data_IF_944443232542
#
_entry.id   IF_944443232542
#
_cell.length_a   1.000
_cell.length_b   1.000
_cell.length_c   1.000
_cell.angle_alpha   90.00
_cell.angle_beta   90.00
_cell.angle_gamma   90.00
#
_symmetry.space_group_name_H-M   'P 1'
#
loop_
_entity.id
_entity.type
_entity.pdbx_description
1 polymer ?
#
# COMPACT_ATOMS: atom_id res chain seq x y z
N UNK A 1 27.20 12.98 -6.13
CA UNK A 1 28.62 13.58 -6.14
C UNK A 1 28.71 14.66 -7.13
N UNK A 2 28.03 14.05 -8.51
CA UNK A 2 28.20 15.08 -10.03
C UNK A 2 26.86 15.97 -9.75
N UNK A 3 25.75 15.47 -9.62
CA UNK A 3 24.53 16.19 -9.74
C UNK A 3 24.92 17.13 -8.34
N UNK A 4 25.15 17.20 -7.45
CA UNK A 4 25.18 18.12 -5.89
C UNK A 4 26.41 19.60 -6.24
N UNK A 5 27.45 18.76 -7.70
CA UNK A 5 28.16 20.41 -8.02
C UNK A 5 27.30 20.74 -9.32
N UNK A 6 26.29 20.32 -9.72
CA UNK A 6 25.58 20.70 -10.69
C UNK A 6 24.83 21.76 -9.93
N UNK A 7 24.06 21.20 -8.88
CA UNK A 7 23.15 22.59 -8.33
C UNK A 7 23.80 23.73 -7.27
N UNK A 8 24.98 23.49 -7.55
CA UNK A 8 25.94 24.79 -7.03
C UNK A 8 26.36 25.31 -7.78
N UNK A 9 26.04 24.96 -9.22
CA UNK A 9 26.54 26.23 -10.13
C UNK A 9 24.99 26.37 -10.78
N UNK A 10 24.17 25.78 -11.21
CA UNK A 10 22.54 25.93 -11.56
C UNK A 10 21.81 25.29 -10.67
N UNK A 11 21.41 26.27 -9.88
CA UNK A 11 19.81 25.88 -8.51
C UNK A 11 18.47 25.53 -9.46
N UNK A 12 18.59 25.59 -10.57
CA UNK A 12 17.54 25.59 -11.26
C UNK A 12 17.08 24.30 -12.14
N UNK A 13 18.42 24.06 -12.05
CA UNK A 13 18.15 22.35 -12.98
C UNK A 13 17.43 21.22 -12.15
N UNK A 14 16.30 21.22 -12.94
CA UNK A 14 15.54 19.81 -12.57
C UNK A 14 16.17 18.76 -12.47
N UNK A 15 16.93 18.18 -13.53
CA UNK A 15 17.47 17.04 -13.63
C UNK A 15 18.93 16.92 -12.17
N UNK A 16 19.34 17.94 -11.89
CA UNK A 16 20.33 17.61 -10.97
C UNK A 16 19.35 17.89 -9.60
N UNK A 17 18.27 18.24 -9.52
CA UNK A 17 17.13 18.45 -7.99
C UNK A 17 16.71 16.91 -7.99
N UNK A 18 16.06 16.22 -8.96
CA UNK A 18 15.55 14.85 -8.97
C UNK A 18 16.73 14.00 -8.75
N UNK A 19 18.36 14.03 -9.19
CA UNK A 19 18.90 13.04 -9.53
C UNK A 19 19.64 12.81 -8.02
N UNK A 20 19.69 13.70 -7.59
CA UNK A 20 20.28 13.57 -5.77
C UNK A 20 19.63 12.69 -5.18
N UNK A 21 18.26 13.11 -5.20
CA UNK A 21 17.60 12.42 -4.45
C UNK A 21 17.21 11.09 -4.73
N UNK A 22 16.83 11.17 -6.27
CA UNK A 22 16.66 9.90 -6.46
C UNK A 22 18.02 8.11 -6.59
N UNK A 23 19.10 9.02 -6.76
CA UNK A 23 20.22 8.27 -6.29
C UNK A 23 20.10 7.81 -5.20
N UNK A 24 20.01 8.60 -4.22
CA UNK A 24 20.08 8.35 -3.00
C UNK A 24 19.37 7.31 -2.14
N UNK A 25 17.91 7.44 -2.57
CA UNK A 25 16.66 6.63 -2.72
C UNK A 25 16.87 5.33 -3.12
N UNK A 26 17.75 5.07 -4.56
CA UNK A 26 17.82 3.60 -5.12
C UNK A 26 18.95 3.01 -4.15
N UNK A 27 20.28 3.45 -3.46
CA UNK A 27 21.51 3.28 -2.57
C UNK A 27 20.69 2.66 -1.58
N UNK A 28 19.57 2.61 -0.84
CA UNK A 28 18.77 3.14 0.66
C UNK A 28 18.44 1.67 0.98
N UNK A 29 19.10 1.32 1.95
CA UNK A 29 18.83 0.44 3.15
C UNK A 29 17.63 0.01 3.30
N UNK A 30 17.28 -1.81 3.70
CA UNK A 30 15.75 -1.58 4.45
C UNK A 30 15.37 -0.85 5.39
N UNK A 31 16.19 -0.27 6.43
CA UNK A 31 15.74 0.75 7.51
C UNK A 31 15.70 2.39 7.36
N UNK A 32 16.24 2.49 6.02
CA UNK A 32 15.79 3.76 5.49
C UNK A 32 14.77 3.97 4.41
N UNK A 33 14.08 3.24 4.05
CA UNK A 33 12.80 3.19 3.05
C UNK A 33 12.12 4.32 3.56
N UNK A 34 11.70 4.47 4.78
CA UNK A 34 10.66 5.65 4.97
C UNK A 34 11.31 6.97 4.64
N UNK A 35 12.31 6.91 4.97
CA UNK A 35 13.13 8.33 4.89
C UNK A 35 13.09 8.71 3.39
N UNK A 36 13.89 7.56 2.45
CA UNK A 36 13.78 7.74 1.40
C UNK A 36 12.66 7.78 0.44
N UNK A 37 11.39 7.29 0.88
CA UNK A 37 10.20 7.73 0.11
C UNK A 37 9.75 9.01 1.11
N UNK A 38 9.52 9.32 1.89
CA UNK A 38 9.84 10.82 1.77
C UNK A 38 10.58 11.93 1.53
N UNK A 39 11.28 11.71 1.18
CA UNK A 39 12.68 12.67 0.13
C UNK A 39 12.16 12.83 -1.11
N UNK A 40 12.02 11.08 -1.81
CA UNK A 40 11.18 11.48 -2.77
C UNK A 40 9.95 12.11 -3.12
N UNK A 41 9.21 12.24 -2.40
CA UNK A 41 7.86 12.70 -2.33
C UNK A 41 7.94 14.31 -2.03
N UNK A 42 8.63 14.67 -1.41
CA UNK A 42 8.80 16.16 -1.05
C UNK A 42 9.44 16.84 -2.30
N UNK A 43 10.64 15.95 -3.24
CA UNK A 43 11.34 16.51 -4.28
C UNK A 43 10.19 16.89 -5.47
N UNK A 44 9.48 15.57 -5.37
CA UNK A 44 8.47 16.00 -7.14
C UNK A 44 7.81 17.71 -6.86
N UNK A 45 7.30 17.75 -6.26
CA UNK A 45 6.47 19.37 -6.50
C UNK A 45 7.59 20.59 -7.29
N UNK A 46 8.84 20.36 -6.35
CA UNK A 46 9.99 21.25 -6.52
C UNK A 46 10.80 20.86 -8.26
N UNK A 47 10.73 19.76 -8.36
CA UNK A 47 11.21 19.25 -9.57
C UNK A 47 9.90 20.01 -10.65
N UNK A 48 8.96 19.16 -10.34
CA UNK A 48 8.00 19.78 -11.37
C UNK A 48 7.81 20.98 -11.75
N UNK A 49 7.86 22.10 -11.19
CA UNK A 49 7.65 23.66 -10.78
C UNK A 49 8.87 23.83 -11.55
N UNK A 50 10.26 23.38 -11.31
CA UNK A 50 11.35 23.79 -12.09
C UNK A 50 11.32 23.27 -13.41
N UNK A 51 10.56 22.17 -14.17
CA UNK A 51 10.25 21.73 -15.43
C UNK A 51 9.29 22.67 -16.15
N UNK A 52 8.24 22.93 -15.25
CA UNK A 52 7.14 24.37 -15.91
C UNK A 52 7.89 25.27 -15.93
N UNK A 53 8.42 26.09 -14.89
CA UNK A 53 9.38 27.14 -15.00
C UNK A 53 10.37 27.59 -15.69
N UNK A 54 10.99 26.58 -16.06
CA UNK A 54 12.43 26.97 -16.55
C UNK A 54 12.63 26.43 -18.12
N UNK A 55 11.71 25.41 -18.31
CA UNK A 55 12.14 24.36 -19.69
C UNK A 55 10.94 25.10 -20.81
N UNK A 56 11.73 25.80 -21.46
CA UNK A 56 10.93 27.02 -22.56
C UNK A 56 9.91 26.06 -23.34
N UNK A 57 10.57 24.95 -24.38
CA UNK A 57 9.61 23.95 -24.92
C UNK A 57 8.66 23.23 -24.70
N UNK A 58 7.27 23.08 -25.10
CA UNK A 58 6.77 22.26 -24.39
C UNK A 58 7.16 20.65 -24.51
N UNK A 59 7.39 20.28 -25.77
CA UNK A 59 8.12 18.73 -25.94
C UNK A 59 9.36 18.49 -24.97
N UNK A 60 10.19 19.75 -24.76
CA UNK A 60 11.03 19.21 -23.82
C UNK A 60 10.32 19.10 -22.44
N UNK A 61 9.48 19.95 -22.64
CA UNK A 61 8.66 20.03 -20.45
C UNK A 61 8.24 18.88 -20.66
N UNK A 62 7.18 18.02 -21.59
CA UNK A 62 6.83 16.95 -21.87
C UNK A 62 7.72 15.53 -21.48
N UNK A 63 8.95 15.65 -22.26
CA UNK A 63 10.25 14.95 -22.12
C UNK A 63 10.77 14.56 -20.74
N UNK A 64 10.34 15.73 -19.76
CA UNK A 64 11.01 15.77 -18.84
C UNK A 64 10.11 15.69 -17.69
N UNK A 65 8.91 15.65 -17.59
CA UNK A 65 8.28 15.26 -16.85
C UNK A 65 7.75 13.94 -17.18
N UNK A 66 7.63 13.49 -18.00
CA UNK A 66 7.56 11.86 -18.64
C UNK A 66 8.68 11.30 -17.43
N UNK A 67 10.22 11.32 -18.28
CA UNK A 67 11.13 11.20 -17.34
C UNK A 67 10.98 11.08 -15.63
N UNK A 68 10.48 12.02 -15.55
CA UNK A 68 10.47 12.26 -13.94
C UNK A 68 9.14 10.96 -13.24
N UNK A 69 8.30 10.95 -13.85
CA UNK A 69 7.19 10.45 -13.57
C UNK A 69 7.48 8.93 -13.79
N UNK A 70 8.32 8.02 -14.99
CA UNK A 70 9.01 7.17 -14.90
C UNK A 70 9.84 6.29 -14.17
N UNK A 71 11.11 7.63 -13.12
CA UNK A 71 11.75 7.41 -12.34
C UNK A 71 10.99 7.01 -11.09
N UNK A 72 9.94 8.21 -10.69
CA UNK A 72 9.19 8.29 -9.53
C UNK A 72 8.07 6.69 -9.71
N UNK A 73 7.85 6.01 -10.54
CA UNK A 73 6.98 5.02 -10.36
C UNK A 73 7.89 3.73 -10.03
N UNK A 74 9.23 3.87 -11.06
CA UNK A 74 10.09 2.69 -10.53
C UNK A 74 10.79 2.63 -8.85
N UNK A 75 11.17 3.94 -8.61
CA UNK A 75 11.56 4.31 -7.13
C UNK A 75 10.60 3.48 -6.13
N UNK A 76 9.73 4.10 -6.17
CA UNK A 76 8.40 3.79 -5.35
C UNK A 76 7.90 2.20 -5.37
N UNK A 77 8.34 2.20 -6.72
CA UNK A 77 8.00 0.37 -6.75
C UNK A 77 8.89 -0.32 -6.02
N UNK A 78 10.52 0.00 -6.29
CA UNK A 78 11.31 -0.46 -5.65
C UNK A 78 10.94 -0.29 -3.93
N UNK A 79 10.48 0.26 -3.41
CA UNK A 79 10.48 0.85 -2.30
C UNK A 79 9.50 0.14 -1.41
N UNK A 80 8.27 0.26 -2.00
CA UNK A 80 7.44 -0.93 -1.53
C UNK A 80 7.37 -2.20 -1.70
N UNK A 81 7.88 -2.85 -2.72
CA UNK A 81 8.29 -4.23 -3.13
C UNK A 81 9.12 -4.71 -2.12
N UNK A 82 10.32 -3.74 -1.89
CA UNK A 82 11.56 -4.12 -0.28
C UNK A 82 11.32 -3.83 0.84
N UNK A 83 10.07 -2.86 1.21
CA UNK A 83 9.03 -3.06 2.62
C UNK A 83 8.42 -4.70 2.30
N UNK A 84 7.66 -5.02 1.57
CA UNK A 84 6.77 -6.08 1.67
C UNK A 84 7.57 -7.37 2.06
N UNK A 85 8.88 -7.45 0.86
CA UNK A 85 9.60 -7.83 0.95
C UNK A 85 9.99 -8.69 2.29
N UNK A 86 11.10 -7.61 2.54
CA UNK A 86 11.36 -7.66 4.26
C UNK A 86 10.37 -8.04 5.28
N UNK A 87 9.30 -6.92 5.64
CA UNK A 87 8.15 -8.11 6.52
C UNK A 87 8.17 -9.21 6.24
N UNK A 88 7.78 -9.48 4.96
CA UNK A 88 7.24 -11.21 4.43
C UNK A 88 8.19 -12.13 5.16
N UNK A 89 9.28 -11.27 4.80
CA UNK A 89 10.86 -12.29 4.89
C UNK A 89 10.78 -12.63 6.74
N UNK A 90 10.13 -12.28 7.57
CA UNK A 90 10.85 -11.92 8.70
C UNK A 90 9.67 -13.20 9.59
N UNK A 91 10.83 -13.82 10.34
CA UNK A 91 10.37 -14.79 11.22
C UNK A 91 8.96 -14.03 11.80
N UNK A 92 7.73 -15.21 10.99
CA UNK A 92 6.49 -15.36 11.72
C UNK A 92 6.44 -15.32 13.30
N UNK A 93 7.13 -15.58 14.42
CA UNK A 93 6.65 -15.62 15.52
C UNK A 93 7.24 -14.33 16.32
N UNK A 94 7.76 -13.17 15.23
CA UNK A 94 8.38 -12.13 15.60
C UNK A 94 7.92 -10.80 14.50
N UNK A 95 7.10 -11.56 13.48
CA UNK A 95 6.53 -10.26 12.23
C UNK A 95 5.80 -9.24 12.59
N UNK A 96 4.79 -9.36 13.81
CA UNK A 96 3.79 -8.51 14.23
C UNK A 96 4.15 -7.53 15.22
N UNK A 97 5.87 -7.63 15.47
CA UNK A 97 6.05 -6.09 16.04
C UNK A 97 7.06 -5.43 14.81
N UNK A 98 6.69 -5.93 13.56
CA UNK A 98 7.44 -5.10 12.41
C UNK A 98 5.99 -4.83 11.52
N UNK A 99 4.62 -4.68 12.04
CA UNK A 99 3.39 -4.07 11.40
C UNK A 99 3.88 -2.89 11.15
N UNK A 100 3.66 -1.73 11.87
CA UNK A 100 4.08 -0.33 12.14
C UNK A 100 5.05 0.00 10.75
N UNK A 101 6.53 -0.83 11.29
CA UNK A 101 7.12 -0.45 10.15
C UNK A 101 6.80 -0.51 8.84
N UNK A 102 5.97 -2.02 8.37
CA UNK A 102 5.73 -1.74 7.27
C UNK A 102 4.60 -1.44 6.65
N UNK A 103 3.74 -0.76 7.86
CA UNK A 103 2.79 0.50 6.92
C UNK A 103 3.40 1.27 7.22
N UNK A 104 4.64 2.63 7.84
CA UNK A 104 5.09 3.65 7.50
C UNK A 104 5.86 3.43 6.09
N UNK A 105 6.50 2.17 5.84
CA UNK A 105 7.09 1.99 4.75
C UNK A 105 6.26 1.76 3.49
N UNK A 106 5.46 1.73 3.69
CA UNK A 106 4.55 1.29 2.59
C UNK A 106 3.45 2.53 2.04
N UNK A 107 2.92 3.37 3.18
CA UNK A 107 2.45 4.81 2.87
C UNK A 107 3.85 5.65 2.39
N UNK A 108 5.03 5.99 2.74
CA UNK A 108 5.96 6.52 2.34
C UNK A 108 6.37 6.53 1.00
N UNK A 109 6.23 5.04 0.54
CA UNK A 109 5.78 4.98 -1.20
C UNK A 109 4.92 5.30 -1.62
N UNK A 110 3.80 4.95 -0.84
CA UNK A 110 2.68 5.21 -1.71
C UNK A 110 2.71 6.96 -2.31
N UNK A 111 2.91 7.73 -1.09
CA UNK A 111 2.83 9.23 -0.45
C UNK A 111 3.74 9.57 -2.08
N UNK A 112 4.85 8.80 -2.69
CA UNK A 112 5.56 9.08 -3.76
C UNK A 112 4.39 9.45 -4.97
N UNK A 113 3.92 8.56 -5.33
CA UNK A 113 2.78 8.35 -6.40
C UNK A 113 1.45 9.19 -6.47
N UNK A 114 0.98 9.37 -5.34
CA UNK A 114 0.47 10.05 -4.84
C UNK A 114 0.48 11.75 -4.97
N UNK A 115 1.41 11.91 -4.59
CA UNK A 115 2.26 13.41 -4.53
C UNK A 115 2.62 13.67 -6.34
N UNK A 116 3.19 12.69 -7.22
CA UNK A 116 3.47 12.98 -8.47
C UNK A 116 2.07 12.91 -9.33
N UNK A 117 0.66 12.26 -8.67
CA UNK A 117 -0.21 12.01 -10.04
C UNK A 117 -0.91 13.17 -9.34
N UNK A 118 -0.96 14.31 -8.48
CA UNK A 118 -1.49 15.60 -7.81
C UNK A 118 -1.02 16.28 -8.56
N UNK A 119 0.73 16.52 -8.55
CA UNK A 119 1.26 17.68 -8.85
C UNK A 119 1.34 17.27 -10.79
N UNK A 120 1.38 16.46 -11.31
CA UNK A 120 0.79 16.20 -12.61
C UNK A 120 -0.37 17.24 -13.40
N UNK A 121 -1.09 16.74 -12.79
CA UNK A 121 -2.52 16.67 -12.57
C UNK A 121 -2.67 18.82 -12.48
N UNK A 122 -1.97 19.27 -11.71
CA UNK A 122 -2.21 20.16 -11.50
C UNK A 122 -1.09 21.42 -12.32
N UNK A 123 -0.20 20.90 -12.43
CA UNK A 123 1.21 21.72 -12.77
C UNK A 123 0.80 21.54 -14.56
N UNK A 124 0.50 20.55 -15.22
CA UNK A 124 0.50 19.66 -16.35
C UNK A 124 -0.65 19.28 -16.94
N UNK A 125 -2.02 19.41 -16.46
CA UNK A 125 -3.24 19.01 -16.24
C UNK A 125 -3.98 19.33 -17.97
N UNK A 126 -3.90 20.04 -18.59
CA UNK A 126 -4.07 20.72 -20.21
C UNK A 126 -3.19 19.72 -21.02
N UNK A 127 -2.50 18.85 -20.89
CA UNK A 127 -1.43 17.95 -21.61
C UNK A 127 -2.43 16.36 -21.15
N UNK A 128 -2.60 15.69 -22.34
CA UNK A 128 -3.36 14.50 -22.18
C UNK A 128 -2.49 13.69 -21.87
N UNK A 129 -1.14 13.32 -21.95
CA UNK A 129 -0.32 12.44 -21.54
C UNK A 129 0.30 12.98 -19.94
N UNK A 130 -0.08 14.40 -19.36
CA UNK A 130 0.49 14.39 -18.07
C UNK A 130 -0.74 13.69 -17.53
N UNK A 131 -2.03 13.78 -17.98
CA UNK A 131 -3.33 13.51 -17.29
C UNK A 131 -2.80 11.68 -17.18
N UNK A 132 -2.96 11.18 -17.74
CA UNK A 132 -2.70 9.60 -18.32
C UNK A 132 -1.65 9.05 -17.16
N UNK A 133 -0.29 9.64 -17.51
CA UNK A 133 0.43 9.79 -15.96
C UNK A 133 -0.01 10.01 -14.26
N UNK A 134 -0.40 10.94 -14.76
CA UNK A 134 -1.47 11.36 -13.32
C UNK A 134 -2.39 10.50 -12.80
N UNK A 135 -3.09 9.39 -13.82
CA UNK A 135 -3.78 8.46 -13.62
C UNK A 135 -3.45 7.08 -13.53
N UNK A 136 -2.00 6.90 -13.63
CA UNK A 136 -1.41 5.51 -13.85
C UNK A 136 -0.84 5.90 -12.51
N UNK A 137 -0.02 7.02 -12.17
CA UNK A 137 0.60 6.96 -10.60
C UNK A 137 -0.57 6.63 -9.43
N UNK A 138 -2.41 7.58 -9.40
CA UNK A 138 -2.94 7.15 -8.43
C UNK A 138 -4.16 6.04 -8.43
N UNK A 139 -3.44 5.25 -9.60
CA UNK A 139 -4.37 3.80 -9.96
C UNK A 139 -3.12 2.91 -9.16
N UNK A 140 -1.81 3.21 -9.26
CA UNK A 140 -0.87 2.22 -8.29
C UNK A 140 -0.59 2.52 -6.84
N UNK A 141 -0.93 4.05 -6.52
CA UNK A 141 -1.49 4.34 -5.04
C UNK A 141 -2.21 3.72 -4.15
N UNK A 142 -3.72 4.01 -5.20
CA UNK A 142 -4.77 2.67 -4.89
C UNK A 142 -4.88 1.37 -4.49
N UNK A 143 -3.91 0.81 -5.60
CA UNK A 143 -3.80 -0.70 -5.30
C UNK A 143 -3.25 -0.79 -3.99
N UNK A 144 -1.44 -0.09 -4.00
CA UNK A 144 -0.84 -0.51 -2.76
C UNK A 144 -1.86 0.17 -1.67
N UNK A 145 -2.54 1.02 -1.73
CA UNK A 145 -3.30 1.26 -0.44
C UNK A 145 -4.41 0.08 -0.20
N UNK A 146 -5.33 0.07 -0.91
CA UNK A 146 -6.23 -1.41 -1.14
C UNK A 146 -5.44 -2.12 -0.20
N UNK A 147 -4.25 -2.97 -0.82
CA UNK A 147 -3.65 -4.21 -0.71
C UNK A 147 -3.30 -3.74 1.12
N UNK A 148 -2.80 -2.39 1.65
CA UNK A 148 -2.40 -2.55 2.93
C UNK A 148 -3.55 -2.55 3.89
N UNK A 149 -4.69 -2.21 3.62
CA UNK A 149 -6.36 -2.25 4.25
C UNK A 149 -6.56 -2.77 5.58
N UNK A 150 -6.16 -4.23 5.10
CA UNK A 150 -6.05 -5.00 6.58
C UNK A 150 -5.40 -4.96 7.63
N UNK A 151 -3.82 -4.37 7.59
CA UNK A 151 -3.17 -3.52 8.48
C UNK A 151 -3.64 -2.14 9.22
N UNK A 152 -4.91 -1.80 8.64
CA UNK A 152 -4.98 -0.23 8.87
C UNK A 152 -5.99 -0.04 10.20
N UNK A 153 -5.99 0.67 11.30
CA UNK A 153 -6.69 1.24 12.49
C UNK A 153 -8.03 2.03 12.02
N UNK A 154 -7.76 2.96 11.50
CA UNK A 154 -8.77 4.04 10.62
C UNK A 154 -9.09 3.71 9.51
N UNK A 155 -9.78 2.51 8.88
CA UNK A 155 -9.93 1.62 8.42
C UNK A 155 -11.58 3.09 6.95
N UNK A 156 -11.87 3.44 7.54
CA UNK A 156 -13.04 4.41 7.25
C UNK A 156 -12.22 5.93 6.62
N UNK A 157 -11.37 6.59 7.57
CA UNK A 157 -10.79 7.63 7.26
C UNK A 157 -9.57 6.87 5.58
N UNK A 158 -9.36 5.63 5.83
CA UNK A 158 -8.26 5.04 4.95
C UNK A 158 -8.96 5.26 3.41
N UNK A 159 -10.38 4.75 3.66
CA UNK A 159 -11.53 4.33 2.50
C UNK A 159 -11.67 5.87 1.67
N UNK A 160 -12.56 6.83 2.37
CA UNK A 160 -11.96 8.09 2.44
C UNK A 160 -11.19 8.77 1.54
N UNK A 161 -9.65 8.61 1.92
CA UNK A 161 -8.62 9.26 1.19
C UNK A 161 -8.62 8.03 -0.18
N UNK A 162 -9.06 6.63 -0.82
CA UNK A 162 -8.84 5.63 -1.59
C UNK A 162 -9.92 6.72 -2.98
N UNK A 163 -11.41 6.62 -2.36
CA UNK A 163 -12.39 7.06 -2.97
C UNK A 163 -12.32 8.17 -3.68
N UNK A 164 -11.26 9.33 -2.51
CA UNK A 164 -11.20 10.68 -3.63
C UNK A 164 -9.89 10.48 -4.48
N UNK A 165 -9.05 9.49 -4.54
CA UNK A 165 -8.41 9.15 -5.53
C UNK A 165 -9.26 8.31 -6.83
N UNK A 166 -9.57 7.09 -6.51
CA UNK A 166 -10.82 6.89 -7.58
C UNK A 166 -11.57 7.81 -7.93
N UNK A 167 -12.28 8.80 -7.11
CA UNK A 167 -12.64 9.87 -8.28
C UNK A 167 -12.17 10.80 -9.36
N UNK A 168 -10.38 10.97 -8.80
CA UNK A 168 -9.69 11.98 -9.78
C UNK A 168 -9.36 10.80 -10.98
N UNK A 169 -9.22 9.60 -10.75
CA UNK A 169 -8.80 8.45 -11.47
C UNK A 169 -10.18 8.58 -12.90
N UNK A 170 -11.42 8.86 -12.25
CA UNK A 170 -12.64 8.46 -12.92
C UNK A 170 -12.94 9.79 -13.92
N UNK A 171 -12.30 10.93 -14.08
CA UNK A 171 -12.23 11.98 -14.80
C UNK A 171 -11.09 11.38 -16.04
N UNK A 172 -10.18 10.88 -16.18
CA UNK A 172 -9.11 10.21 -17.05
C UNK A 172 -9.50 8.56 -17.82
N UNK A 173 -10.10 8.14 -16.64
CA UNK A 173 -10.42 6.57 -16.78
C UNK A 173 -11.42 6.21 -15.70
N UNK A 174 -12.80 6.62 -16.94
CA UNK A 174 -14.50 6.42 -16.35
C UNK A 174 -14.71 4.87 -16.41
N UNK A 175 -13.84 4.24 -16.64
CA UNK A 175 -13.79 2.37 -16.67
C UNK A 175 -13.00 1.98 -15.51
N UNK A 176 -12.58 2.67 -14.93
CA UNK A 176 -11.71 2.08 -14.03
C UNK A 176 -12.40 1.71 -12.83
N UNK A 177 -11.97 0.44 -12.30
CA UNK A 177 -12.60 0.07 -10.98
C UNK A 177 -11.09 -0.75 -9.96
N UNK A 178 -11.40 0.31 -8.95
CA UNK A 178 -10.46 -0.13 -7.77
C UNK A 178 -10.52 -1.42 -7.50
N UNK A 179 -9.40 -1.87 -7.24
CA UNK A 179 -8.80 -3.27 -6.35
C UNK A 179 -9.90 -3.64 -5.33
N UNK A 180 -9.77 -5.02 -5.13
CA UNK A 180 -10.92 -5.01 -3.74
C UNK A 180 -10.10 -4.77 -2.82
N UNK A 181 -10.71 -4.29 -1.63
CA UNK A 181 -10.15 -3.93 -0.36
C UNK A 181 -9.45 -5.27 0.32
N UNK A 182 -8.12 -5.25 0.43
CA UNK A 182 -7.92 -6.27 1.47
C UNK A 182 -8.40 -6.60 3.03
N UNK A 183 -9.70 -7.05 3.19
CA UNK A 183 -10.47 -6.05 4.17
C UNK A 183 -9.55 -7.07 5.70
N UNK A 184 -8.70 -8.27 5.64
CA UNK A 184 -8.15 -8.92 5.67
C UNK A 184 -9.72 -9.55 6.73
N UNK A 185 -10.04 -10.60 5.98
CA UNK A 185 -11.39 -11.52 6.39
C UNK A 185 -11.42 -11.89 7.22
N UNK A 186 -10.75 -12.15 8.45
CA UNK A 186 -10.72 -12.77 9.50
C UNK A 186 -11.08 -12.09 10.74
N UNK A 187 -11.66 -11.04 10.89
CA UNK A 187 -11.78 -9.60 11.69
C UNK A 187 -11.60 -9.88 12.83
N UNK A 188 -12.02 -11.10 13.71
CA UNK A 188 -12.29 -11.33 14.89
C UNK A 188 -10.46 -12.13 15.65
N UNK A 189 -10.50 -13.30 13.79
CA UNK A 189 -8.77 -13.62 14.69
C UNK A 189 -7.99 -12.72 14.35
N UNK A 190 -7.73 -11.95 13.78
CA UNK A 190 -7.03 -10.72 13.06
C UNK A 190 -6.52 -9.69 14.52
N UNK A 191 -7.77 -9.36 15.33
CA UNK A 191 -8.02 -8.56 16.33
C UNK A 191 -7.21 -9.45 17.30
N UNK A 192 -7.73 -10.78 17.60
CA UNK A 192 -6.98 -11.28 18.59
C UNK A 192 -5.79 -11.41 19.02
N UNK A 193 -5.44 -11.89 17.19
CA UNK A 193 -3.40 -12.40 17.23
C UNK A 193 -2.80 -11.25 16.81
N UNK A 194 -3.63 -9.97 16.62
CA UNK A 194 -2.77 -8.49 15.96
C UNK A 194 -2.06 -8.71 14.75
N UNK A 195 -2.28 -9.86 13.75
CA UNK A 195 -2.19 -9.91 12.57
C UNK A 195 -2.88 -10.56 11.92
N UNK A 196 -3.00 -10.10 10.37
CA UNK A 196 -3.94 -10.61 9.18
C UNK A 196 -2.71 -11.73 8.70
N UNK A 197 -1.72 -11.39 8.83
CA UNK A 197 -0.60 -12.28 7.85
C UNK A 197 0.23 -12.90 9.61
N UNK A 198 -0.45 -14.09 9.68
CA UNK A 198 0.28 -14.94 10.78
C UNK A 198 -0.13 -16.25 11.13
N UNK A 199 0.39 -17.80 11.45
CA UNK A 199 0.16 -19.14 11.00
C UNK A 199 -1.65 -18.90 11.55
N UNK A 200 -1.89 -19.00 12.46
CA UNK A 200 -3.12 -18.71 13.20
C UNK A 200 -4.40 -18.10 12.23
N UNK A 201 -4.19 -17.35 11.78
CA UNK A 201 -4.95 -16.92 10.43
C UNK A 201 -4.73 -17.26 9.02
N UNK A 202 -3.78 -17.53 8.96
CA UNK A 202 -3.39 -18.57 7.78
C UNK A 202 -4.04 -19.58 7.82
N UNK A 203 -4.14 -20.39 8.77
CA UNK A 203 -4.49 -21.62 9.05
C UNK A 203 -6.20 -21.16 8.98
N UNK A 204 -6.85 -20.41 9.23
CA UNK A 204 -8.37 -19.97 9.51
C UNK A 204 -8.63 -19.49 8.09
N UNK A 205 -7.89 -18.74 7.40
CA UNK A 205 -8.38 -18.12 6.54
C UNK A 205 -8.21 -19.83 5.26
N UNK A 206 -7.49 -20.74 5.19
CA UNK A 206 -7.50 -21.70 4.02
C UNK A 206 -8.67 -22.89 4.52
N UNK A 207 -8.74 -23.11 5.50
CA UNK A 207 -10.20 -23.25 6.25
C UNK A 207 -11.41 -22.64 5.82
N UNK A 208 -11.59 -21.44 5.64
CA UNK A 208 -12.56 -20.68 5.00
C UNK A 208 -12.99 -20.68 3.59
N UNK A 209 -11.70 -21.05 2.82
CA UNK A 209 -11.76 -20.84 1.04
C UNK A 209 -11.78 -22.41 0.90
N UNK A 210 -11.47 -23.21 1.66
CA UNK A 210 -11.35 -24.80 1.07
C UNK A 210 -12.33 -25.40 1.45
N UNK A 211 -12.89 -25.46 2.86
CA UNK A 211 -13.51 -26.34 3.72
C UNK A 211 -14.57 -25.20 3.72
N UNK A 212 -15.13 -24.33 4.25
CA UNK A 212 -16.39 -23.43 4.79
C UNK A 212 -16.95 -23.22 3.14
N UNK A 213 -16.19 -22.32 2.50
CA UNK A 213 -17.34 -21.76 1.20
C UNK A 213 -17.45 -23.29 0.02
N UNK A 214 -16.69 -24.76 0.09
CA UNK A 214 -17.31 -25.65 -0.68
C UNK A 214 -18.78 -25.57 -0.64
N UNK A 215 -19.04 -25.30 0.77
CA UNK A 215 -20.56 -25.83 1.20
C UNK A 215 -21.69 -24.25 0.90
N UNK A 216 -23.16 -24.86 1.03
CA UNK A 216 -23.87 -23.64 0.75
C UNK A 216 -23.97 -22.99 1.96
N UNK A 217 -23.92 -24.04 2.95
CA UNK A 217 -23.97 -23.41 4.70
C UNK A 217 -22.95 -22.71 5.04
N UNK A 218 -21.67 -23.11 4.57
CA UNK A 218 -20.62 -22.15 4.60
C UNK A 218 -20.56 -21.10 4.06
N UNK A 219 -20.87 -20.90 3.07
CA UNK A 219 -21.30 -19.76 2.42
C UNK A 219 -21.98 -18.63 3.02
N UNK A 220 -23.32 -18.91 3.60
CA UNK A 220 -24.02 -18.77 4.25
C UNK A 220 -23.31 -17.40 5.59
N UNK A 221 -22.57 -18.89 6.31
CA UNK A 221 -21.74 -18.33 7.74
C UNK A 221 -20.70 -17.64 7.24
N UNK A 222 -19.58 -17.44 6.03
CA UNK A 222 -19.03 -16.29 5.74
C UNK A 222 -19.91 -14.73 5.81
N UNK A 223 -20.88 -15.22 5.16
CA UNK A 223 -21.47 -14.23 4.52
C UNK A 223 -22.20 -13.18 6.12
N UNK A 224 -22.58 -14.01 6.72
CA UNK A 224 -23.53 -13.57 8.02
C UNK A 224 -22.28 -12.61 8.89
N UNK A 225 -21.25 -13.48 9.18
CA UNK A 225 -19.62 -13.19 10.16
C UNK A 225 -18.86 -12.03 9.12
N UNK A 226 -18.93 -11.64 8.19
CA UNK A 226 -18.52 -11.03 7.05
C UNK A 226 -19.41 -9.36 7.90
N UNK A 227 -20.83 -9.19 7.61
CA UNK A 227 -21.61 -8.33 8.15
C UNK A 227 -21.52 -8.15 9.46
N UNK A 228 -21.45 -8.82 10.09
CA UNK A 228 -21.41 -8.85 12.03
C UNK A 228 -20.21 -8.65 12.35
N UNK A 229 -18.98 -9.17 12.02
CA UNK A 229 -17.62 -9.48 12.53
C UNK A 229 -17.07 -8.01 12.69
N UNK A 230 -16.89 -7.07 11.68
CA UNK A 230 -16.70 -5.70 11.61
C UNK A 230 -17.13 -4.95 12.93
N UNK A 231 -18.20 -4.83 13.34
CA UNK A 231 -19.11 -4.18 14.00
C UNK A 231 -18.74 -4.47 15.27
N UNK A 232 -18.39 -6.00 16.02
CA UNK A 232 -18.37 -6.59 17.39
C UNK A 232 -17.07 -6.50 17.46
N UNK A 233 -15.92 -6.01 16.32
CA UNK A 233 -14.03 -5.76 15.81
C UNK A 233 -14.22 -4.45 16.75
N UNK A 234 -14.95 -3.62 16.24
CA UNK A 234 -14.93 -2.27 16.13
C UNK A 234 -15.55 -1.68 17.58
N UNK A 235 -16.39 -2.15 17.94
CA UNK A 235 -16.56 -2.23 19.44
C UNK A 235 -15.73 -3.09 20.71
N UNK A 236 -15.45 -4.27 20.59
CA UNK A 236 -15.29 -4.80 21.62
C UNK A 236 -13.59 -5.20 21.45
N UNK A 237 -13.28 -5.42 19.88
CA UNK A 237 -11.75 -6.21 19.41
C UNK A 237 -10.51 -5.69 20.08
N UNK A 238 -10.97 -4.12 20.69
CA UNK A 238 -9.67 -3.32 21.61
C UNK A 238 -9.78 -4.14 22.92
N UNK A 239 -10.76 -4.51 23.22
CA UNK A 239 -10.53 -5.21 24.79
C UNK A 239 -9.78 -6.10 25.39
N UNK A 240 -9.04 -6.46 26.31
CA UNK A 240 -8.41 -7.59 26.91
C UNK A 240 -9.36 -8.90 27.28
N UNK A 241 -10.94 -8.72 27.68
CA UNK A 241 -11.72 -9.79 27.72
C UNK A 241 -12.10 -10.53 26.12
N UNK A 242 -12.05 -9.72 25.52
CA UNK A 242 -12.91 -10.31 23.87
C UNK A 242 -11.57 -10.72 23.63
N UNK A 243 -10.56 -10.73 23.69
CA UNK A 243 -9.29 -11.20 23.18
C UNK A 243 -8.84 -12.38 24.46
N UNK A 244 -8.84 -12.49 24.96
CA UNK A 244 -8.92 -13.47 26.33
C UNK A 244 -9.86 -14.94 25.34
N UNK A 245 -11.42 -14.18 25.58
CA UNK A 245 -12.21 -15.23 25.08
C UNK A 245 -12.28 -15.72 24.23
N UNK A 246 -12.22 -15.08 22.94
CA UNK A 246 -11.81 -16.08 21.56
C UNK A 246 -10.37 -16.36 21.75
N UNK A 247 -9.41 -16.32 21.96
CA UNK A 247 -7.86 -16.51 22.07
C UNK A 247 -8.23 -18.32 22.22
N UNK A 248 -8.69 -19.02 23.43
CA UNK A 248 -8.44 -20.03 23.99
C UNK A 248 -9.58 -20.84 22.65
N UNK A 249 -10.65 -20.27 22.33
CA UNK A 249 -11.58 -20.82 21.42
C UNK A 249 -10.47 -20.33 19.66
N UNK A 250 -10.01 -19.94 19.46
CA UNK A 250 -9.26 -20.04 18.42
C UNK A 250 -7.97 -20.99 17.75
N UNK A 251 -6.99 -20.65 19.21
CA UNK A 251 -6.01 -21.65 19.32
C UNK A 251 -6.73 -23.11 19.15
N UNK A 252 -7.32 -23.56 20.05
CA UNK A 252 -8.07 -24.55 20.09
C UNK A 252 -8.91 -25.06 18.31
N UNK A 253 -9.30 -24.39 18.10
CA UNK A 253 -9.06 -24.50 16.13
C UNK A 253 -8.52 -25.01 15.56
N UNK A 254 -7.05 -24.15 15.74
CA UNK A 254 -6.07 -23.54 14.61
C UNK A 254 -5.25 -25.19 14.82
N UNK A 255 -5.39 -25.66 16.61
CA UNK A 255 -4.76 -26.73 16.66
C UNK A 255 -5.34 -28.26 16.10
N UNK A 256 -6.69 -28.39 16.26
CA UNK A 256 -7.64 -29.13 15.34
C UNK A 256 -7.53 -29.04 14.05
N UNK A 257 -7.23 -27.96 13.14
CA UNK A 257 -7.47 -27.72 11.94
C UNK A 257 -5.88 -28.23 11.19
N UNK A 258 -4.92 -27.58 12.19
CA UNK A 258 -3.47 -28.13 12.12
C UNK A 258 -2.88 -29.87 12.08
N UNK A 259 -3.75 -30.39 12.86
CA UNK A 259 -3.81 -31.64 13.18
C UNK A 259 -4.51 -32.72 11.88
N UNK A 260 -5.34 -31.90 11.42
CA UNK A 260 -5.77 -32.65 10.04
C UNK A 260 -5.36 -32.11 9.29
N UNK A 261 -3.97 -31.65 8.80
CA UNK A 261 -3.07 -30.87 7.97
C UNK A 261 -3.42 -29.73 6.99
N UNK A 262 -4.12 -28.78 7.74
CA UNK A 262 -4.28 -27.37 7.22
C UNK A 262 -3.14 -26.92 7.86
N UNK A 263 -2.46 -26.21 6.14
CA UNK A 263 -0.76 -25.77 6.74
C UNK A 263 -1.40 -24.24 7.27
N UNK A 264 0.03 -23.90 7.83
CA UNK A 264 0.02 -22.76 8.53
C UNK A 264 1.27 -21.77 7.75
N UNK A 265 1.24 -21.87 6.95
CA UNK A 265 2.28 -21.21 5.72
C UNK A 265 1.65 -20.13 5.16
N UNK A 266 2.40 -18.87 4.80
CA UNK A 266 2.09 -18.09 4.14
C UNK A 266 0.63 -17.99 3.01
N UNK A 267 -0.40 -17.76 2.81
CA UNK A 267 -1.15 -17.47 2.34
C UNK A 267 -2.04 -16.56 1.56
N UNK A 268 -2.16 -16.59 0.11
CA UNK A 268 -3.26 -15.25 -0.36
C UNK A 268 -4.43 -16.06 -0.28
N UNK A 269 -5.71 -14.69 -0.12
CA UNK A 269 -6.56 -15.25 -0.24
C UNK A 269 -7.37 -15.92 -1.72
N UNK A 270 -8.00 -16.59 -2.01
CA UNK A 270 -8.97 -16.60 -2.84
C UNK A 270 -9.91 -15.48 -3.22
N UNK A 271 -10.06 -15.16 -5.00
CA UNK A 271 -11.07 -14.23 -4.98
C UNK A 271 -12.59 -14.88 -4.90
N UNK A 272 -13.74 -14.46 -4.62
CA UNK A 272 -14.56 -14.89 -4.05
C UNK A 272 -15.93 -14.62 -5.05
#
# INVERSE_FOLDING_TARGET
>A
KYYDMVLMKDPTSWEASFYVVYFKAMECKIAQIQSAGISVANCIDTVLKLIKDNVSSKDEQKAAYTEVANRVMVISGMLFNGAKNHYVGIDIQIRSNYTQEWINNGFAAMQCVYTLGDNLDLLFGTDTEANQLSASAWKQGVAWHQSLMGNLVDKDGNRNVVNGYVSKIEKYDSTYTAPQENTGGCYIATAVYGSYDCPQVWTLRRFRDYTLAETWYGRTFIRTYYAISPTLVKWFGHTEWFKKMWKGRLDRMVANLNAEGVEDTPYVDQEW
#
